data_IF_184217274815
#
_entry.id   IF_184217274815
#
_cell.length_a   1.000
_cell.length_b   1.000
_cell.length_c   1.000
_cell.angle_alpha   90.00
_cell.angle_beta   90.00
_cell.angle_gamma   90.00
#
_symmetry.space_group_name_H-M   'P 1'
#
loop_
_entity.id
_entity.type
_entity.pdbx_description
1 polymer ?
#
# COMPACT_ATOMS: atom_id res chain seq x y z
N UNK A 1 35.02 4.56 -44.20
CA UNK A 1 35.86 4.07 -42.71
C UNK A 1 35.21 4.01 -42.09
N UNK A 2 35.57 3.01 -40.48
CA UNK A 2 34.63 2.48 -39.99
C UNK A 2 33.66 1.50 -40.27
N UNK A 3 33.18 0.52 -38.96
CA UNK A 3 32.76 -0.74 -39.06
C UNK A 3 31.45 -0.41 -38.03
N UNK A 4 30.34 -1.41 -38.31
CA UNK A 4 29.52 -1.34 -37.34
C UNK A 4 29.79 -3.15 -36.41
N UNK A 5 29.23 -3.02 -34.82
CA UNK A 5 29.30 -4.09 -34.38
C UNK A 5 28.23 -5.34 -34.79
N UNK A 6 29.09 -6.60 -34.35
CA UNK A 6 28.16 -7.83 -35.13
C UNK A 6 26.95 -8.33 -33.76
N UNK A 7 26.37 -7.78 -33.23
CA UNK A 7 25.00 -8.12 -32.23
C UNK A 7 23.77 -7.64 -32.78
N UNK A 8 23.58 -6.90 -34.11
CA UNK A 8 22.55 -6.26 -34.62
C UNK A 8 22.25 -7.24 -36.26
N UNK A 9 22.01 -8.88 -35.81
CA UNK A 9 21.09 -9.72 -36.85
C UNK A 9 20.16 -10.31 -36.64
N UNK A 10 18.97 -9.72 -36.30
CA UNK A 10 17.87 -10.54 -36.79
C UNK A 10 17.98 -11.51 -37.56
N UNK A 11 17.20 -12.93 -36.68
CA UNK A 11 17.05 -13.89 -37.58
C UNK A 11 15.49 -14.49 -37.53
N UNK A 12 15.01 -14.44 -38.65
CA UNK A 12 13.60 -14.80 -39.15
C UNK A 12 13.32 -15.93 -40.35
N UNK A 13 12.71 -17.07 -39.66
CA UNK A 13 12.85 -18.06 -40.88
C UNK A 13 11.68 -18.81 -39.82
N UNK A 14 10.26 -19.08 -40.82
CA UNK A 14 9.28 -19.81 -40.45
C UNK A 14 9.44 -21.20 -41.17
N UNK A 15 8.39 -22.02 -40.96
CA UNK A 15 8.08 -23.40 -41.46
C UNK A 15 7.64 -24.31 -40.02
N UNK A 16 6.11 -24.99 -39.92
CA UNK A 16 5.47 -25.61 -40.01
C UNK A 16 5.51 -26.90 -41.84
N UNK A 17 6.58 -27.74 -40.54
CA UNK A 17 6.48 -29.36 -41.73
C UNK A 17 6.93 -30.15 -40.60
N UNK A 18 6.31 -31.46 -40.99
CA UNK A 18 7.10 -32.37 -40.04
C UNK A 18 5.43 -33.40 -38.60
N UNK A 19 4.26 -33.22 -39.41
CA UNK A 19 3.52 -34.58 -38.93
C UNK A 19 4.23 -35.98 -39.65
N UNK A 20 4.34 -36.99 -38.99
CA UNK A 20 4.80 -38.52 -39.22
C UNK A 20 5.13 -39.21 -37.88
N UNK A 21 4.76 -41.05 -38.19
CA UNK A 21 4.59 -41.81 -36.89
C UNK A 21 6.33 -42.28 -37.19
N UNK A 22 5.86 -43.56 -35.73
CA UNK A 22 7.24 -44.10 -35.36
C UNK A 22 7.30 -45.71 -35.47
N UNK A 23 8.23 -46.22 -35.34
CA UNK A 23 8.33 -47.43 -34.22
C UNK A 23 9.87 -47.36 -33.39
N UNK A 24 10.08 -47.99 -32.85
CA UNK A 24 10.11 -49.90 -32.68
C UNK A 24 11.23 -50.01 -30.85
N UNK A 25 10.13 -51.63 -30.28
CA UNK A 25 10.96 -52.38 -30.11
C UNK A 25 12.26 -52.60 -29.53
N UNK A 26 11.79 -52.54 -27.77
CA UNK A 26 11.53 -54.02 -27.04
C UNK A 26 12.71 -54.81 -26.72
N UNK A 27 12.93 -55.83 -25.84
CA UNK A 27 12.04 -56.03 -25.28
C UNK A 27 11.82 -55.94 -23.24
N UNK A 28 11.68 -56.59 -22.46
CA UNK A 28 10.98 -57.81 -22.00
C UNK A 28 9.32 -57.58 -21.11
N UNK A 29 9.34 -58.47 -20.84
CA UNK A 29 7.98 -58.54 -19.41
C UNK A 29 7.82 -59.37 -18.60
N UNK A 30 7.29 -59.41 -17.46
CA UNK A 30 6.51 -60.98 -16.42
C UNK A 30 5.39 -60.01 -15.45
N UNK A 31 4.31 -60.99 -16.00
CA UNK A 31 3.14 -60.63 -15.21
C UNK A 31 2.44 -61.26 -13.92
N UNK A 32 1.70 -60.54 -12.97
CA UNK A 32 0.92 -61.87 -12.37
C UNK A 32 -0.45 -60.54 -11.66
N UNK A 33 -1.53 -61.24 -11.70
CA UNK A 33 -2.71 -60.81 -11.42
C UNK A 33 -3.32 -61.27 -9.91
N UNK A 34 -3.82 -60.05 -9.02
CA UNK A 34 -5.15 -60.47 -8.04
C UNK A 34 -6.08 -58.93 -7.93
N UNK A 35 -6.90 -59.36 -6.89
CA UNK A 35 -8.29 -58.19 -7.16
C UNK A 35 -8.19 -57.71 -5.78
N UNK A 36 -9.35 -56.97 -6.21
CA UNK A 36 -9.38 -55.46 -4.88
C UNK A 36 -9.81 -55.58 -3.59
N UNK A 37 -8.95 -54.39 -2.74
CA UNK A 37 -10.02 -54.30 -1.67
C UNK A 37 -10.02 -52.82 -0.81
N UNK A 38 -11.10 -52.61 -1.01
CA UNK A 38 -12.03 -51.30 0.58
C UNK A 38 -10.89 -49.43 0.70
N UNK A 39 -11.69 -48.90 0.86
CA UNK A 39 -11.28 -46.85 0.96
C UNK A 39 -11.01 -46.95 2.44
N UNK A 40 -9.81 -46.10 2.85
CA UNK A 40 -9.31 -45.73 3.96
C UNK A 40 -10.46 -44.76 4.77
N UNK A 41 -10.43 -45.58 5.66
CA UNK A 41 -11.15 -44.59 6.65
C UNK A 41 -10.32 -43.32 7.59
N UNK A 42 -10.98 -41.99 7.42
CA UNK A 42 -10.43 -40.88 8.06
C UNK A 42 -10.26 -40.91 9.77
N UNK A 43 -9.72 -40.71 10.27
CA UNK A 43 -10.05 -40.65 11.33
C UNK A 43 -11.06 -39.91 12.54
N UNK A 44 -11.93 -40.15 13.31
CA UNK A 44 -12.63 -39.10 13.75
C UNK A 44 -11.65 -38.45 15.44
N UNK A 45 -11.75 -37.41 15.36
CA UNK A 45 -11.38 -37.10 16.45
C UNK A 45 -12.48 -36.92 17.50
N UNK A 46 -12.39 -36.93 18.90
CA UNK A 46 -13.23 -36.89 19.97
C UNK A 46 -13.24 -35.20 20.56
N UNK A 47 -14.25 -35.06 20.68
CA UNK A 47 -14.47 -33.10 20.95
C UNK A 47 -13.94 -33.18 23.00
N UNK A 48 -13.21 -31.68 23.27
CA UNK A 48 -12.94 -31.73 24.24
C UNK A 48 -13.12 -29.99 24.17
N UNK A 49 -13.09 -29.14 25.19
CA UNK A 49 -14.26 -28.51 25.22
C UNK A 49 -13.97 -26.25 24.81
N UNK A 50 -15.27 -25.78 24.81
CA UNK A 50 -15.30 -24.77 24.22
C UNK A 50 -14.52 -23.72 25.18
N UNK A 51 -13.22 -23.14 24.95
CA UNK A 51 -12.81 -21.76 25.12
C UNK A 51 -13.35 -20.60 24.20
N UNK A 52 -13.91 -20.07 24.61
CA UNK A 52 -13.92 -18.60 23.36
C UNK A 52 -13.19 -17.48 24.18
N UNK A 53 -12.00 -17.39 23.09
CA UNK A 53 -11.41 -15.64 23.37
C UNK A 53 -11.03 -15.16 22.20
N UNK A 54 -12.22 -14.12 21.82
CA UNK A 54 -12.07 -13.55 20.63
C UNK A 54 -10.87 -12.43 20.93
N UNK A 55 -9.88 -13.14 20.25
CA UNK A 55 -8.98 -12.43 19.41
C UNK A 55 -9.20 -11.11 18.67
N UNK A 56 -9.99 -10.22 19.42
CA UNK A 56 -10.57 -8.65 17.95
C UNK A 56 -8.66 -8.28 17.54
N UNK A 57 -8.70 -8.85 16.68
CA UNK A 57 -8.12 -8.06 15.64
C UNK A 57 -7.53 -6.57 15.75
N UNK A 58 -6.87 -5.88 16.78
CA UNK A 58 -7.87 -4.37 16.68
C UNK A 58 -6.65 -3.84 15.43
N UNK A 59 -7.12 -2.39 14.95
CA UNK A 59 -6.32 -1.94 14.05
C UNK A 59 -4.90 -2.38 14.38
N UNK A 60 -4.16 -1.63 13.35
CA UNK A 60 -2.78 -1.41 13.33
C UNK A 60 -2.54 -0.32 13.60
N UNK A 61 -2.61 0.34 14.79
CA UNK A 61 -2.52 1.57 14.78
C UNK A 61 -0.80 2.07 14.96
N UNK A 62 -0.29 2.60 13.68
CA UNK A 62 0.79 2.88 14.03
C UNK A 62 2.16 2.99 15.46
N UNK A 63 2.76 2.34 15.52
CA UNK A 63 3.33 2.70 16.63
C UNK A 63 3.91 3.97 17.24
N UNK A 64 3.34 4.83 18.06
CA UNK A 64 3.40 6.11 18.03
C UNK A 64 4.90 6.52 18.42
N UNK A 65 5.24 7.11 17.59
CA UNK A 65 7.04 7.34 17.50
C UNK A 65 7.24 8.70 18.63
N UNK A 66 8.23 8.47 19.50
CA UNK A 66 8.37 8.82 20.87
C UNK A 66 7.98 10.55 20.14
N UNK A 67 7.75 11.38 21.60
CA UNK A 67 7.18 12.61 20.97
C UNK A 67 8.33 13.80 21.67
N UNK A 68 9.28 14.32 20.43
CA UNK A 68 10.69 14.86 21.14
C UNK A 68 10.33 16.57 21.12
N UNK A 69 9.23 17.04 20.79
CA UNK A 69 9.10 18.27 20.48
C UNK A 69 7.46 18.40 21.56
N UNK A 70 8.02 19.41 22.55
CA UNK A 70 6.57 19.80 23.26
C UNK A 70 6.13 21.12 23.33
N UNK A 71 6.46 21.53 21.95
CA UNK A 71 5.98 22.97 21.49
C UNK A 71 5.42 23.12 19.67
N UNK A 72 4.23 23.29 19.25
CA UNK A 72 4.19 23.17 17.83
C UNK A 72 4.88 24.08 17.46
N UNK A 73 5.58 25.44 18.29
CA UNK A 73 5.83 26.90 17.36
C UNK A 73 7.24 26.49 16.66
N UNK A 74 7.55 26.97 15.60
CA UNK A 74 8.84 26.85 14.44
C UNK A 74 10.05 27.63 14.95
N UNK A 75 9.51 28.23 15.67
CA UNK A 75 11.51 28.78 16.13
C UNK A 75 12.20 27.68 17.39
N UNK A 76 10.94 27.25 18.23
CA UNK A 76 11.23 26.60 19.36
C UNK A 76 11.78 25.18 18.81
N UNK A 77 11.16 25.00 17.49
CA UNK A 77 12.23 23.51 16.77
C UNK A 77 12.72 24.02 16.43
N UNK A 78 13.21 25.13 15.47
CA UNK A 78 14.67 25.38 15.19
C UNK A 78 15.57 25.23 16.02
N UNK A 79 15.65 25.88 17.19
CA UNK A 79 15.87 26.42 18.46
C UNK A 79 16.90 25.05 18.90
N UNK A 80 15.87 23.78 19.43
CA UNK A 80 16.37 22.55 19.73
C UNK A 80 16.77 21.61 18.42
N UNK A 81 16.71 22.03 17.11
CA UNK A 81 17.56 21.49 16.38
C UNK A 81 18.85 22.01 16.30
N UNK A 82 18.73 23.35 16.25
CA UNK A 82 20.50 23.90 16.34
C UNK A 82 21.04 23.29 17.72
N UNK A 83 20.53 23.40 18.51
CA UNK A 83 21.36 22.87 20.38
C UNK A 83 21.70 21.28 19.80
N UNK A 84 20.87 20.71 19.14
CA UNK A 84 20.99 19.26 18.56
C UNK A 84 22.52 18.98 17.89
N UNK A 85 22.55 19.68 17.13
CA UNK A 85 23.47 19.52 15.81
C UNK A 85 24.64 20.39 16.33
N UNK A 86 24.98 21.63 17.28
CA UNK A 86 26.38 21.82 18.47
C UNK A 86 26.85 20.93 19.58
N UNK A 87 26.08 19.96 19.79
CA UNK A 87 26.47 18.81 20.78
C UNK A 87 26.27 18.17 20.13
N UNK A 88 26.02 17.43 19.29
CA UNK A 88 26.16 15.85 18.37
C UNK A 88 27.76 15.95 17.86
N UNK A 89 28.48 15.44 18.69
CA UNK A 89 30.22 14.61 17.98
C UNK A 89 30.08 13.93 16.67
N UNK A 90 28.76 13.62 16.52
CA UNK A 90 28.83 12.41 15.21
C UNK A 90 27.87 12.59 14.48
N UNK A 91 27.72 13.20 13.34
CA UNK A 91 27.23 13.47 12.19
C UNK A 91 25.62 12.74 12.03
N UNK A 92 24.69 13.41 12.06
CA UNK A 92 23.42 13.00 12.35
C UNK A 92 22.58 12.24 10.87
N UNK A 93 22.42 11.16 11.45
CA UNK A 93 22.08 10.17 10.14
C UNK A 93 19.84 11.11 9.60
N UNK A 94 20.27 10.44 8.46
CA UNK A 94 18.68 10.38 7.66
C UNK A 94 17.26 9.88 8.23
N UNK A 95 17.27 9.28 9.34
CA UNK A 95 16.90 8.45 10.00
C UNK A 95 16.65 9.45 11.58
N UNK A 96 17.16 9.80 12.08
CA UNK A 96 17.45 11.22 12.88
C UNK A 96 16.25 12.06 12.50
N UNK A 97 16.95 12.69 11.45
CA UNK A 97 15.82 13.86 10.96
C UNK A 97 14.65 13.47 10.76
N UNK A 98 14.20 12.20 9.85
CA UNK A 98 13.36 11.59 9.82
C UNK A 98 12.69 11.85 11.27
N UNK A 99 13.05 11.38 11.98
CA UNK A 99 12.63 11.13 13.45
C UNK A 99 11.96 11.97 14.13
N UNK A 100 13.10 13.23 14.07
CA UNK A 100 12.81 14.52 13.98
C UNK A 100 11.45 15.13 13.52
N UNK A 101 11.37 14.98 12.20
CA UNK A 101 10.34 15.39 11.30
C UNK A 101 9.13 14.90 11.34
N UNK A 102 8.80 13.96 11.83
CA UNK A 102 7.88 12.78 12.22
C UNK A 102 7.52 13.48 13.58
N UNK A 103 8.26 13.27 14.32
CA UNK A 103 7.58 14.13 15.98
C UNK A 103 6.89 15.41 15.62
N UNK A 104 7.76 16.46 15.02
CA UNK A 104 7.19 18.01 14.80
C UNK A 104 6.08 17.85 14.17
N UNK A 105 5.81 17.09 13.19
CA UNK A 105 4.77 16.99 11.93
C UNK A 105 3.34 16.39 12.98
N UNK A 106 4.00 15.53 14.32
CA UNK A 106 2.62 15.44 14.77
C UNK A 106 1.96 16.50 15.90
N UNK A 107 2.82 17.36 16.01
CA UNK A 107 2.38 18.86 16.49
C UNK A 107 1.57 19.99 15.80
N UNK A 108 2.65 20.01 14.65
CA UNK A 108 2.71 21.30 13.79
C UNK A 108 1.75 21.26 12.60
N UNK A 109 1.80 22.49 11.76
CA UNK A 109 1.17 22.62 10.82
C UNK A 109 1.89 21.67 9.54
N UNK A 110 1.50 21.42 8.45
CA UNK A 110 2.20 21.28 7.12
C UNK A 110 3.27 22.16 6.98
N UNK A 111 2.23 23.53 6.74
CA UNK A 111 3.66 24.63 6.53
C UNK A 111 4.64 24.88 7.13
N UNK A 112 4.93 24.53 8.28
CA UNK A 112 5.72 25.09 9.52
C UNK A 112 7.03 23.24 9.01
N UNK A 113 6.17 22.25 9.65
CA UNK A 113 7.01 21.20 9.11
C UNK A 113 7.86 20.85 7.63
N UNK A 114 7.06 21.42 6.69
CA UNK A 114 8.00 22.10 5.70
C UNK A 114 8.96 22.83 5.73
N UNK A 115 8.81 23.90 6.39
CA UNK A 115 9.33 25.41 6.81
C UNK A 115 11.01 24.60 7.82
N UNK A 116 10.20 23.78 8.53
CA UNK A 116 11.47 22.79 9.32
C UNK A 116 12.03 22.03 8.36
N UNK A 117 11.99 20.82 7.58
CA UNK A 117 12.53 20.32 7.01
C UNK A 117 13.81 21.40 6.16
N UNK A 118 12.95 22.33 5.22
CA UNK A 118 13.57 23.52 4.75
C UNK A 118 15.06 24.04 5.52
N UNK A 119 14.80 24.55 6.70
CA UNK A 119 15.63 24.59 7.64
C UNK A 119 16.90 23.28 7.92
N UNK A 120 16.28 22.41 8.15
CA UNK A 120 17.49 21.07 8.31
C UNK A 120 18.19 20.90 7.01
N UNK A 121 17.50 21.01 6.02
CA UNK A 121 18.80 20.69 4.74
C UNK A 121 19.44 21.79 4.72
N UNK A 122 18.92 23.21 5.04
CA UNK A 122 19.81 24.88 5.00
C UNK A 122 21.20 24.26 5.93
N UNK A 123 21.02 24.03 7.24
CA UNK A 123 21.63 24.27 8.67
C UNK A 123 22.48 22.83 8.39
N UNK A 124 22.26 21.60 8.12
CA UNK A 124 22.97 20.78 7.45
C UNK A 124 22.97 20.19 6.11
N UNK A 125 24.18 20.23 5.35
CA UNK A 125 24.40 20.39 4.14
C UNK A 125 24.80 18.81 3.90
N UNK A 126 24.91 18.08 4.68
CA UNK A 126 24.67 16.59 4.11
C UNK A 126 23.87 15.89 4.46
N UNK A 127 22.69 16.65 5.24
CA UNK A 127 21.49 15.83 5.26
C UNK A 127 21.11 15.69 3.43
N UNK A 128 20.52 15.01 2.75
CA UNK A 128 19.92 14.36 1.95
C UNK A 128 18.54 14.03 2.20
N UNK A 129 17.61 14.82 2.24
CA UNK A 129 15.83 14.24 2.24
C UNK A 129 15.91 12.97 1.53
N UNK A 130 15.29 11.81 1.64
CA UNK A 130 14.83 10.83 1.04
C UNK A 130 13.47 10.69 0.31
N UNK A 131 12.63 10.08 -0.28
CA UNK A 131 11.44 9.92 -0.29
C UNK A 131 10.48 9.66 0.50
N UNK A 132 11.08 8.89 1.80
CA UNK A 132 10.67 8.52 3.17
C UNK A 132 10.72 9.89 3.86
N UNK A 133 11.27 11.06 3.98
CA UNK A 133 11.33 12.23 4.55
C UNK A 133 10.05 12.67 3.87
N UNK A 134 9.62 12.66 2.99
CA UNK A 134 8.47 13.25 2.43
C UNK A 134 7.00 12.89 2.80
N UNK A 135 6.68 11.36 2.82
CA UNK A 135 6.28 10.21 3.24
C UNK A 135 5.29 10.78 4.37
N UNK A 136 6.88 11.02 5.60
CA UNK A 136 5.87 12.08 6.53
C UNK A 136 5.44 13.56 6.65
N UNK A 137 5.58 14.08 5.40
CA UNK A 137 4.71 15.05 5.77
C UNK A 137 3.47 14.70 4.69
N UNK A 138 3.45 13.93 3.63
CA UNK A 138 2.54 13.40 3.17
C UNK A 138 1.21 12.71 4.34
N UNK A 139 1.69 11.81 4.93
CA UNK A 139 0.73 11.59 6.34
C UNK A 139 0.42 12.37 7.27
N UNK A 140 1.50 13.74 7.63
CA UNK A 140 0.33 15.08 7.84
C UNK A 140 -0.68 15.50 7.17
N UNK A 141 0.04 15.76 5.55
CA UNK A 141 -1.26 16.43 5.01
C UNK A 141 -2.51 15.81 4.86
N UNK A 142 -2.73 14.59 4.74
CA UNK A 142 -3.98 13.58 4.56
C UNK A 142 -4.57 13.52 5.39
N UNK A 143 -3.86 13.67 6.63
CA UNK A 143 -4.34 13.90 8.48
C UNK A 143 -4.55 15.23 8.88
N UNK A 144 -4.55 16.17 7.77
CA UNK A 144 -4.73 17.87 7.87
C UNK A 144 -6.42 18.16 7.94
N UNK A 145 -6.62 19.17 8.65
CA UNK A 145 -8.24 19.27 9.29
C UNK A 145 -8.68 20.31 7.83
N UNK A 146 -8.47 20.36 6.99
CA UNK A 146 -8.35 21.24 5.63
C UNK A 146 -9.51 20.26 4.91
N UNK A 147 -10.69 20.84 4.77
CA UNK A 147 -11.92 20.16 3.40
C UNK A 147 -11.86 19.77 2.50
N UNK A 148 -10.04 19.66 1.58
CA UNK A 148 -9.34 19.70 0.68
C UNK A 148 -8.57 19.38 0.85
N UNK A 149 -7.90 18.91 -0.84
CA UNK A 149 -6.97 18.16 -1.30
C UNK A 149 -5.28 19.02 -1.32
N UNK A 150 -5.27 20.40 -1.04
CA UNK A 150 -4.40 21.50 -1.25
C UNK A 150 -3.26 21.04 -0.40
N UNK A 151 -3.75 20.87 0.71
CA UNK A 151 -1.85 20.36 1.61
C UNK A 151 -1.47 19.28 1.40
N UNK A 152 -2.35 18.48 0.42
CA UNK A 152 -2.03 16.71 -0.19
C UNK A 152 -1.12 17.49 -1.22
N UNK A 153 -1.98 17.92 -2.73
CA UNK A 153 -1.14 18.02 -3.55
C UNK A 153 0.32 19.49 -3.57
N UNK A 154 0.26 20.16 -2.68
CA UNK A 154 1.68 20.89 -1.76
C UNK A 154 2.33 19.99 -1.74
N UNK A 155 2.23 18.84 -1.03
CA UNK A 155 3.31 18.15 -0.71
C UNK A 155 4.09 17.05 -1.70
N UNK A 156 2.81 16.76 -2.30
CA UNK A 156 2.95 15.54 -3.75
C UNK A 156 4.15 16.65 -4.87
N UNK A 157 3.17 17.63 -5.20
CA UNK A 157 4.63 18.67 -5.66
C UNK A 157 6.12 18.70 -5.54
N UNK A 158 5.63 19.20 -3.65
CA UNK A 158 7.39 19.07 -3.57
C UNK A 158 8.23 17.80 -3.39
N UNK A 159 7.18 16.79 -3.43
CA UNK A 159 8.18 15.35 -3.36
C UNK A 159 8.74 15.53 -5.31
N UNK A 160 7.87 15.78 -6.07
CA UNK A 160 8.36 15.76 -7.46
C UNK A 160 9.45 17.01 -7.58
N UNK A 161 9.31 18.15 -7.21
CA UNK A 161 10.55 19.03 -7.56
C UNK A 161 11.88 18.36 -6.68
N UNK A 162 11.74 17.74 -5.85
CA UNK A 162 12.88 17.05 -5.22
C UNK A 162 13.16 15.64 -5.96
N UNK A 163 12.59 15.54 -7.07
CA UNK A 163 13.21 14.18 -7.90
C UNK A 163 12.30 13.34 -7.46
N UNK A 164 11.23 13.36 -6.30
CA UNK A 164 10.49 11.84 -6.27
C UNK A 164 9.30 12.08 -6.63
N UNK A 165 9.18 11.38 -7.97
CA UNK A 165 7.90 11.05 -8.34
C UNK A 165 7.10 10.47 -7.71
N UNK A 166 5.61 10.40 -7.32
CA UNK A 166 4.56 9.43 -6.66
C UNK A 166 5.12 7.85 -7.02
N UNK A 167 4.91 7.40 -6.33
CA UNK A 167 5.06 5.86 -6.69
C UNK A 167 4.08 5.09 -5.86
N UNK A 168 4.00 3.76 -6.45
CA UNK A 168 2.34 2.81 -5.76
C UNK A 168 3.09 2.99 -3.69
N UNK A 169 3.72 3.24 -3.25
CA UNK A 169 4.47 3.03 -2.13
C UNK A 169 3.71 4.81 -1.19
N UNK A 170 3.57 5.77 -2.35
CA UNK A 170 3.17 6.86 -2.11
C UNK A 170 1.70 7.04 -2.34
N UNK A 171 1.34 6.24 -3.07
CA UNK A 171 -0.38 6.07 -3.33
C UNK A 171 -1.24 5.21 -2.08
N UNK A 172 -0.45 4.33 -1.50
CA UNK A 172 -1.20 3.60 -0.59
C UNK A 172 -0.86 4.56 0.92
N UNK A 173 0.11 5.07 0.70
CA UNK A 173 0.46 6.13 1.67
C UNK A 173 -1.04 6.92 2.29
N UNK A 174 -0.58 7.75 1.18
CA UNK A 174 -1.99 8.60 0.88
C UNK A 174 -3.20 8.29 1.24
N UNK A 175 -3.65 7.37 0.58
CA UNK A 175 -4.89 5.91 1.16
C UNK A 175 -5.34 5.97 2.16
N UNK A 176 -4.12 4.93 2.63
CA UNK A 176 -4.01 4.87 4.28
C UNK A 176 -4.10 6.22 5.41
N UNK A 177 -3.65 6.72 4.88
CA UNK A 177 -3.89 8.53 5.69
C UNK A 177 -5.19 8.51 5.61
N UNK A 178 -5.46 9.23 4.29
CA UNK A 178 -6.75 9.88 4.17
C UNK A 178 -8.28 9.28 4.87
N UNK A 179 -8.34 7.56 4.64
CA UNK A 179 -9.03 6.98 5.14
C UNK A 179 -9.22 7.26 6.93
N UNK A 180 -8.13 7.11 7.26
CA UNK A 180 -7.93 6.68 8.84
C UNK A 180 -8.19 7.95 9.54
N UNK A 181 -8.38 9.43 8.10
CA UNK A 181 -9.03 10.48 8.66
C UNK A 181 -10.42 10.96 8.24
N UNK A 182 -11.22 9.43 7.96
CA UNK A 182 -12.30 9.96 7.86
C UNK A 182 -12.50 10.79 6.33
N UNK A 183 -11.66 10.91 5.27
CA UNK A 183 -11.92 11.81 4.06
C UNK A 183 -11.66 10.57 3.21
N UNK A 184 -12.64 9.69 2.96
CA UNK A 184 -12.66 8.52 1.71
C UNK A 184 -12.63 9.11 0.36
N UNK A 185 -13.50 10.20 0.15
CA UNK A 185 -13.77 10.50 -1.07
C UNK A 185 -12.42 11.48 -1.57
N UNK A 186 -12.01 12.19 -0.78
CA UNK A 186 -10.60 12.56 -1.52
C UNK A 186 -9.51 11.53 -1.59
N UNK A 187 -9.53 10.34 -0.35
CA UNK A 187 -8.81 9.24 -1.07
C UNK A 187 -9.06 8.05 -2.13
N UNK A 188 -10.70 8.54 -2.64
CA UNK A 188 -10.97 7.88 -4.14
C UNK A 188 -10.44 8.84 -5.35
N UNK A 189 -10.62 10.62 -4.78
CA UNK A 189 -10.62 11.44 -5.81
C UNK A 189 -8.87 11.32 -5.97
N UNK A 190 -8.31 10.99 -5.27
CA UNK A 190 -6.37 11.23 -4.83
C UNK A 190 -5.90 9.88 -6.05
N UNK A 191 -6.83 8.77 -5.91
CA UNK A 191 -6.47 7.56 -6.19
C UNK A 191 -6.41 7.55 -7.60
N UNK A 192 -7.35 8.03 -8.63
CA UNK A 192 -7.92 8.22 -9.80
C UNK A 192 -6.83 9.12 -10.43
N UNK A 193 -6.36 10.58 -9.36
CA UNK A 193 -5.46 11.05 -10.40
C UNK A 193 -4.06 10.68 -10.23
N UNK A 194 -3.57 10.24 -9.40
CA UNK A 194 -2.48 9.34 -9.18
C UNK A 194 -2.26 8.12 -10.41
N UNK A 195 -3.31 7.42 -10.49
CA UNK A 195 -3.25 6.75 -11.55
C UNK A 195 -3.31 7.09 -13.00
N UNK A 196 -3.72 8.33 -13.39
CA UNK A 196 -3.80 9.01 -14.58
C UNK A 196 -2.29 9.47 -14.68
N UNK A 197 -1.36 9.58 -13.33
CA UNK A 197 -0.01 10.48 -13.14
C UNK A 197 0.85 9.04 -13.45
N UNK A 198 0.70 7.68 -13.48
CA UNK A 198 1.62 6.72 -14.17
C UNK A 198 1.86 6.25 -12.63
N UNK A 199 1.32 6.18 -11.47
CA UNK A 199 0.75 5.68 -10.35
C UNK A 199 -0.34 4.73 -10.13
N UNK A 200 -0.85 3.86 -10.87
CA UNK A 200 -2.00 3.05 -10.26
C UNK A 200 -1.31 2.33 -8.96
N UNK A 201 -2.31 2.58 -8.03
CA UNK A 201 -2.61 1.51 -6.78
C UNK A 201 -2.26 0.22 -7.10
N UNK A 202 -2.06 -0.49 -6.45
CA UNK A 202 -2.26 -2.26 -6.41
C UNK A 202 -3.51 -2.61 -5.49
N UNK A 203 -3.49 -4.08 -5.60
CA UNK A 203 -4.93 -4.90 -5.40
C UNK A 203 -4.72 -4.96 -3.71
N UNK A 204 -4.06 -4.79 -2.67
CA UNK A 204 -3.92 -4.44 -1.48
C UNK A 204 -4.18 -2.81 -1.21
N UNK A 205 -4.22 -1.99 -2.30
CA UNK A 205 -4.12 -0.57 -1.68
C UNK A 205 -6.22 -0.84 -1.92
N UNK A 206 -6.40 -1.09 -3.38
CA UNK A 206 -7.93 -0.75 -3.39
C UNK A 206 -8.70 -1.84 -2.98
N UNK A 207 -8.41 -3.10 -2.06
CA UNK A 207 -9.06 -4.36 -0.99
C UNK A 207 -8.94 -3.08 0.44
N UNK A 208 -8.27 -2.08 0.81
CA UNK A 208 -8.08 -1.50 1.94
C UNK A 208 -9.44 -0.68 1.80
N UNK A 209 -8.98 0.31 0.90
CA UNK A 209 -10.47 1.05 0.72
C UNK A 209 -11.53 0.45 0.57
N UNK A 210 -11.73 -0.75 0.28
CA UNK A 210 -13.59 -1.17 -0.16
C UNK A 210 -13.70 -1.71 1.08
N UNK A 211 -12.18 -2.63 1.78
CA UNK A 211 -12.55 -2.63 3.32
C UNK A 211 -13.22 -1.55 4.31
N UNK A 212 -12.70 -0.37 3.86
CA UNK A 212 -12.97 0.79 4.67
C UNK A 212 -13.96 1.27 4.27
N UNK A 213 -14.63 1.37 3.35
CA UNK A 213 -16.27 2.07 3.00
C UNK A 213 -17.25 1.21 3.29
N UNK A 214 -16.60 -0.41 3.34
CA UNK A 214 -17.70 -1.00 3.95
C UNK A 214 -18.23 -1.22 5.50
N UNK A 215 -17.61 -0.32 5.93
CA UNK A 215 -17.44 -0.09 7.29
C UNK A 215 -18.00 1.85 7.87
N UNK A 216 -17.77 2.36 6.36
CA UNK A 216 -18.52 3.87 7.06
C UNK A 216 -19.26 4.51 5.71
N UNK A 217 -19.64 3.82 4.82
CA UNK A 217 -20.99 3.64 3.85
C UNK A 217 -21.69 2.96 3.39
N UNK A 218 -22.86 3.24 3.02
CA UNK A 218 -23.99 2.19 2.85
C UNK A 218 -23.53 1.42 1.30
N UNK A 219 -23.51 0.29 1.37
CA UNK A 219 -23.53 -1.43 0.34
C UNK A 219 -23.23 -0.27 -1.16
N UNK A 220 -24.46 -0.10 -0.97
CA UNK A 220 -24.38 0.79 -2.96
C UNK A 220 -23.13 1.62 -3.10
N UNK A 221 -22.52 2.81 -2.20
CA UNK A 221 -21.55 3.12 -2.58
C UNK A 221 -20.19 2.54 -2.63
N UNK A 222 -20.38 1.33 -1.84
CA UNK A 222 -19.00 0.47 -2.07
C UNK A 222 -19.16 -0.14 -3.94
N UNK A 223 -20.45 -0.80 -4.08
CA UNK A 223 -20.61 -1.16 -5.84
C UNK A 223 -20.71 0.10 -6.44
N UNK A 224 -21.21 1.22 -6.07
CA UNK A 224 -20.55 2.32 -7.61
C UNK A 224 -19.24 2.26 -7.11
N UNK A 225 -18.42 2.80 -6.50
CA UNK A 225 -16.98 2.49 -6.34
C UNK A 225 -16.11 1.12 -7.11
N UNK A 226 -16.73 0.23 -6.88
CA UNK A 226 -15.93 -1.35 -7.71
C UNK A 226 -16.33 -0.90 -8.72
N UNK A 227 -17.94 -0.64 -9.64
CA UNK A 227 -18.10 -0.86 -11.13
C UNK A 227 -16.99 0.77 -11.65
N UNK A 228 -16.66 1.95 -11.07
CA UNK A 228 -15.81 2.86 -11.06
C UNK A 228 -14.33 2.11 -11.59
N UNK A 229 -13.92 1.68 -10.59
CA UNK A 229 -12.68 1.02 -10.76
C UNK A 229 -12.42 -0.17 -11.93
N UNK A 230 -13.81 -0.89 -12.24
CA UNK A 230 -13.62 -1.79 -13.33
C UNK A 230 -13.49 -0.95 -14.64
N UNK A 231 -14.30 0.04 -14.30
CA UNK A 231 -14.63 0.90 -16.31
C UNK A 231 -13.31 1.91 -16.54
N UNK A 232 -12.64 2.92 -14.95
CA UNK A 232 -11.72 3.61 -15.33
C UNK A 232 -9.93 2.87 -14.93
N UNK A 233 -9.59 1.88 -14.65
CA UNK A 233 -8.64 1.15 -14.47
C UNK A 233 -8.59 0.15 -15.01
N UNK A 234 -9.33 -0.92 -15.56
CA UNK A 234 -9.45 -2.13 -15.74
C UNK A 234 -9.08 -3.21 -14.57
N UNK A 235 -8.94 -2.76 -13.65
CA UNK A 235 -9.08 -3.88 -12.24
C UNK A 235 -10.36 -4.64 -12.02
N UNK A 236 -10.18 -5.66 -12.40
CA UNK A 236 -11.06 -6.81 -11.50
C UNK A 236 -10.89 -7.04 -9.88
N UNK A 237 -12.21 -6.78 -9.21
CA UNK A 237 -12.56 -7.55 -8.02
C UNK A 237 -11.85 -8.68 -8.09
N UNK A 238 -11.15 -9.24 -7.09
CA UNK A 238 -10.29 -10.31 -6.49
C UNK A 238 -10.67 -11.21 -5.44
N UNK A 239 -10.53 -12.41 -5.14
CA UNK A 239 -10.90 -13.31 -3.76
C UNK A 239 -10.93 -12.43 -2.82
N UNK A 240 -9.99 -11.86 -2.17
CA UNK A 240 -9.85 -10.65 -1.56
C UNK A 240 -11.36 -10.14 -1.19
N UNK A 241 -11.40 -9.38 -2.29
CA UNK A 241 -12.48 -8.37 -2.66
C UNK A 241 -13.99 -8.67 -2.28
N UNK A 242 -14.31 -9.89 -2.71
CA UNK A 242 -15.47 -10.52 -2.59
C UNK A 242 -15.57 -11.29 -1.23
N UNK A 243 -14.26 -11.78 -0.93
CA UNK A 243 -14.34 -11.41 0.57
C UNK A 243 -14.54 -10.62 1.78
N UNK A 244 -14.14 -9.27 1.21
CA UNK A 244 -14.76 -8.51 2.25
C UNK A 244 -15.76 -8.37 2.05
N UNK A 245 -17.02 -8.18 0.84
CA UNK A 245 -17.95 -8.09 0.53
C UNK A 245 -19.03 -8.62 1.23
N UNK A 246 -18.19 -10.30 1.08
CA UNK A 246 -19.36 -11.74 2.03
C UNK A 246 -19.45 -11.34 3.19
N UNK A 247 -17.91 -11.10 3.75
CA UNK A 247 -17.41 -10.61 5.18
C UNK A 247 -18.72 -9.38 6.03
N UNK A 248 -18.46 -8.16 5.02
CA UNK A 248 -19.28 -7.27 5.05
C UNK A 248 -20.96 -7.64 5.33
N UNK A 249 -21.39 -8.32 4.37
CA UNK A 249 -23.37 -8.36 4.60
C UNK A 249 -23.29 -9.64 5.56
N UNK A 250 -22.55 -10.73 5.97
CA UNK A 250 -22.67 -11.43 6.83
C UNK A 250 -22.64 -10.86 8.52
N UNK A 251 -21.67 -9.58 8.69
CA UNK A 251 -21.73 -9.09 10.04
C UNK A 251 -21.91 -7.84 9.75
N UNK A 252 -22.85 -7.60 8.76
CA UNK A 252 -23.74 -5.84 8.53
C UNK A 252 -24.02 -5.68 9.37
N UNK A 253 -24.71 -4.76 10.03
CA UNK A 253 -26.28 -3.95 10.65
C UNK A 253 -27.21 -3.49 9.66
N UNK A 254 -27.11 -3.89 8.32
CA UNK A 254 -28.01 -3.35 7.75
C UNK A 254 -28.33 -4.70 7.14
N UNK A 255 -29.96 -5.56 7.62
CA UNK A 255 -30.70 -6.43 7.89
C UNK A 255 -31.67 -6.13 7.97
N UNK A 256 -32.59 -5.91 6.66
CA UNK A 256 -33.83 -6.94 6.26
C UNK A 256 -33.69 -8.09 5.47
N UNK A 257 -33.02 -7.62 4.09
CA UNK A 257 -32.44 -7.64 2.91
C UNK A 257 -31.45 -9.41 2.54
N UNK A 258 -30.67 -9.75 4.02
CA UNK A 258 -30.27 -10.86 4.52
C UNK A 258 -30.91 -12.08 4.90
N UNK A 259 -32.16 -11.68 4.83
CA UNK A 259 -33.38 -12.45 5.55
C UNK A 259 -34.43 -13.04 3.97
N UNK A 260 -33.84 -12.73 3.40
CA UNK A 260 -34.61 -13.50 1.94
C UNK A 260 -34.00 -14.52 0.93
N UNK A 261 -33.92 -15.80 1.67
CA UNK A 261 -33.75 -17.12 1.47
C UNK A 261 -34.53 -18.11 1.76
#
# INVERSE_FOLDING_TARGET
MGKIPPSFRTSTVPVTTLLKNPPAVLPKQSTVLETPQKPHHFPKKRPQPSGKTKKTRTPIEDPKSPVIFNSPNLLDAKKLFASITTTSTTPLDFRFHNALLQSYSSISTVNDSISFLRHMIKSQPSFSPERSTYHILLSQSCKSPNSDLSAVHQTLNLMVTHGFPPDRVTTDIAVRSLCSAGREEHAIELVKELSLKHSPPDSFTYNFIIRHLCKTRALSTVYNFIDELQNSFQLKPDLVTYTILIDNVCNGKESPEATRC
#
